data_IF_385344279041
#
_entry.id   IF_385344279041
#
_cell.length_a   1.000
_cell.length_b   1.000
_cell.length_c   1.000
_cell.angle_alpha   90.00
_cell.angle_beta   90.00
_cell.angle_gamma   90.00
#
_symmetry.space_group_name_H-M   'P 1'
#
loop_
_entity.id
_entity.type
_entity.pdbx_description
1 polymer ?
#
# COMPACT_ATOMS: atom_id res chain seq x y z
N UNK A 1 -13.75 -13.47 -1.31
CA UNK A 1 -13.54 -12.20 -2.62
C UNK A 1 -13.21 -11.07 -2.20
N UNK A 2 -14.78 -10.57 -2.08
CA UNK A 2 -15.21 -9.22 -1.82
C UNK A 2 -14.00 -8.73 -0.63
N UNK A 3 -14.05 -9.57 0.60
CA UNK A 3 -13.15 -8.85 1.60
C UNK A 3 -11.37 -8.54 1.24
N UNK A 4 -10.98 -9.43 0.31
CA UNK A 4 -9.58 -9.23 0.11
C UNK A 4 -9.40 -7.85 -1.14
N UNK A 5 -10.31 -7.98 -2.07
CA UNK A 5 -10.33 -6.59 -3.07
C UNK A 5 -10.61 -5.50 -2.09
N UNK A 6 -11.32 -5.06 -1.18
CA UNK A 6 -11.65 -4.25 -0.48
C UNK A 6 -10.31 -3.85 0.82
N UNK A 7 -9.80 -5.01 0.79
CA UNK A 7 -8.60 -4.41 1.89
C UNK A 7 -7.57 -4.16 0.45
N UNK A 8 -6.87 -4.84 -0.56
CA UNK A 8 -6.08 -4.25 -1.07
C UNK A 8 -6.51 -3.25 -1.66
N UNK A 9 -7.93 -2.43 -1.45
CA UNK A 9 -7.85 -1.17 -2.04
C UNK A 9 -7.72 0.08 -0.73
N UNK A 10 -7.89 -0.54 0.17
CA UNK A 10 -7.47 -0.04 1.60
C UNK A 10 -6.29 0.60 1.28
N UNK A 11 -5.34 -0.52 1.35
CA UNK A 11 -3.66 -0.40 1.15
C UNK A 11 -2.93 0.18 0.18
N UNK A 12 -3.98 0.37 -0.96
CA UNK A 12 -3.90 1.13 -1.88
C UNK A 12 -3.97 2.89 -1.57
N UNK A 13 -5.01 3.09 -0.70
CA UNK A 13 -5.48 4.49 -0.17
C UNK A 13 -4.12 5.19 0.75
N UNK A 14 -3.10 4.37 0.90
CA UNK A 14 -2.15 4.89 1.62
C UNK A 14 -1.15 5.28 0.79
N UNK A 15 -1.24 4.74 -0.47
CA UNK A 15 -0.03 4.97 -1.79
C UNK A 15 -0.40 6.66 -2.28
N UNK A 16 0.79 6.95 -2.82
CA UNK A 16 0.50 8.38 -3.23
C UNK A 16 -0.77 8.20 -4.72
N UNK A 17 -0.23 6.86 -5.56
CA UNK A 17 -0.33 6.73 -6.44
C UNK A 17 -0.92 5.12 -6.52
N UNK A 18 -1.56 4.58 -7.92
CA UNK A 18 -1.46 3.08 -8.14
C UNK A 18 -0.08 2.46 -8.92
N UNK A 19 0.29 3.57 -9.90
CA UNK A 19 1.68 3.28 -10.53
C UNK A 19 2.29 4.41 -9.98
N UNK A 20 3.75 3.70 -10.31
CA UNK A 20 5.23 4.41 -10.39
C UNK A 20 5.27 5.39 -11.21
N UNK A 21 5.81 6.38 -11.58
CA UNK A 21 6.05 7.33 -12.68
C UNK A 21 6.68 6.21 -13.85
N UNK A 22 7.28 5.00 -13.74
CA UNK A 22 7.24 3.95 -15.05
C UNK A 22 6.57 3.53 -15.03
N UNK A 23 5.29 3.54 -14.35
CA UNK A 23 3.98 2.57 -14.98
C UNK A 23 4.09 1.26 -14.44
N UNK A 24 4.47 1.26 -13.35
CA UNK A 24 4.93 0.02 -12.56
C UNK A 24 3.73 -0.15 -11.22
N UNK A 25 3.10 -1.25 -10.79
CA UNK A 25 2.12 -1.00 -9.57
C UNK A 25 3.21 -0.54 -8.39
N UNK A 26 2.51 0.35 -7.33
CA UNK A 26 2.88 0.42 -6.69
C UNK A 26 3.12 -0.27 -5.23
N UNK A 27 1.78 -0.98 -5.20
CA UNK A 27 1.62 -1.83 -4.48
C UNK A 27 1.96 -3.39 -4.75
N UNK A 28 3.24 -3.88 -4.19
CA UNK A 28 3.62 -5.15 -4.53
C UNK A 28 2.55 -6.37 -3.86
N UNK A 29 2.06 -6.27 -2.85
CA UNK A 29 1.62 -7.65 -1.77
C UNK A 29 0.63 -7.06 -0.95
N UNK A 30 -0.40 -7.57 -0.59
CA UNK A 30 -1.12 -7.27 0.15
C UNK A 30 -0.92 -8.39 1.20
N UNK A 31 -0.85 -8.65 2.30
CA UNK A 31 -0.88 -10.35 3.18
C UNK A 31 -1.86 -10.03 4.65
N UNK A 32 -2.06 -11.30 4.80
CA UNK A 32 -2.76 -11.32 6.23
C UNK A 32 -1.66 -12.12 7.14
N UNK A 33 -1.16 -12.01 8.27
CA UNK A 33 -0.23 -12.78 8.82
C UNK A 33 -0.21 -12.63 10.52
N UNK A 34 0.12 -13.33 11.12
CA UNK A 34 -0.46 -13.33 12.60
C UNK A 34 -1.24 -12.34 13.40
N UNK A 35 -2.29 -12.30 12.40
CA UNK A 35 -3.50 -11.03 13.05
C UNK A 35 -3.08 -9.82 12.28
N UNK A 36 -1.99 -9.81 11.36
CA UNK A 36 -1.35 -8.58 11.11
C UNK A 36 -2.07 -8.39 9.85
N UNK A 37 -2.62 -7.05 9.30
CA UNK A 37 -2.69 -7.06 7.74
C UNK A 37 -1.62 -5.62 7.38
N UNK A 38 -1.01 -6.20 6.76
CA UNK A 38 0.06 -5.30 5.76
C UNK A 38 0.08 -5.63 4.59
N UNK A 39 1.29 -4.69 3.78
CA UNK A 39 1.43 -4.77 2.23
C UNK A 39 2.78 -4.21 2.75
N UNK A 40 3.79 -4.34 1.31
CA UNK A 40 4.50 -4.42 0.62
C UNK A 40 4.22 -3.10 -0.60
N UNK A 41 5.22 -2.34 -0.41
CA UNK A 41 5.05 -0.82 -1.40
C UNK A 41 6.73 -0.89 -2.31
N UNK A 42 6.44 0.00 -3.34
CA UNK A 42 7.49 0.52 -4.05
C UNK A 42 7.32 2.24 -3.98
N UNK A 43 8.07 2.76 -2.84
CA UNK A 43 7.94 3.95 -2.75
C UNK A 43 9.37 4.85 -3.05
N UNK A 44 9.30 6.05 -2.98
CA UNK A 44 10.71 7.04 -2.99
C UNK A 44 11.11 7.38 -1.80
N UNK A 45 11.94 7.39 -0.96
CA UNK A 45 12.11 8.00 -0.01
C UNK A 45 11.32 9.41 0.26
N UNK A 46 10.70 9.97 -0.20
CA UNK A 46 10.29 11.30 0.13
C UNK A 46 8.65 10.88 0.24
N UNK A 47 7.98 9.57 -0.79
CA UNK A 47 7.39 9.26 -0.37
C UNK A 47 7.12 8.37 0.71
N UNK A 48 7.92 7.83 1.26
CA UNK A 48 7.62 7.06 2.57
C UNK A 48 7.73 7.99 3.63
N UNK A 49 8.69 8.89 3.61
CA UNK A 49 8.38 9.94 4.60
C UNK A 49 6.66 10.49 5.06
N UNK A 50 5.86 10.45 3.84
CA UNK A 50 4.47 10.94 3.60
C UNK A 50 3.55 10.06 4.00
N UNK A 51 3.93 8.64 3.48
CA UNK A 51 3.38 7.62 3.71
C UNK A 51 3.17 7.09 5.42
N UNK A 52 4.56 7.23 6.34
CA UNK A 52 4.45 6.95 7.25
C UNK A 52 3.58 8.10 8.43
N UNK A 53 3.34 9.00 7.71
CA UNK A 53 2.67 10.02 8.78
C UNK A 53 1.01 10.28 8.57
N UNK A 54 0.74 9.09 8.06
CA UNK A 54 -0.70 8.45 7.55
C UNK A 54 -1.36 8.34 9.28
N UNK A 55 -2.40 8.04 9.52
CA UNK A 55 -2.98 7.77 11.00
C UNK A 55 -3.37 6.49 10.16
N UNK A 56 -2.95 5.44 10.70
CA UNK A 56 -3.37 3.80 10.69
C UNK A 56 -2.33 3.06 9.75
N UNK A 57 -0.80 3.81 9.51
CA UNK A 57 0.37 3.41 9.00
C UNK A 57 1.47 3.24 10.52
#
# INVERSE_FOLDING_TARGET
>A
MADEDAHRRWHESFLPSTLTDSGEPRLLRSFYRYGIYGFTARLTVAEHAVVAKKPGF
#
